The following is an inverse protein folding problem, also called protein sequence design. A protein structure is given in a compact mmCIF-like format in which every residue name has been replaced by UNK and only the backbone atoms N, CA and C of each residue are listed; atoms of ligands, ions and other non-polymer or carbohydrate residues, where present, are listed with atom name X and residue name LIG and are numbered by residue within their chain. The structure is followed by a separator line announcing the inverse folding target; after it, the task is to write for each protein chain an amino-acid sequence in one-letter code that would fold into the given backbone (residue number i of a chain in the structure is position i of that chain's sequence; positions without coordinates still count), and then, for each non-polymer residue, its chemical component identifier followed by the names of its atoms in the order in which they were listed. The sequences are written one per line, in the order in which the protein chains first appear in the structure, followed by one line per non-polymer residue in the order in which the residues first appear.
data_IF_955877027889
#
_entry.id   IF_955877027889
#
_cell.length_a   1.000
_cell.length_b   1.000
_cell.length_c   1.000
_cell.angle_alpha   90.00
_cell.angle_beta   90.00
_cell.angle_gamma   90.00
#
_symmetry.space_group_name_H-M   'P 1'
#
loop_
_entity.id
_entity.type
_entity.pdbx_description
1 polymer ?
#
# COMPACT_ATOMS: atom_id res chain seq x y z
N UNK A 1 17.04 -7.14 -25.16
CA UNK A 1 15.54 -7.69 -23.97
C UNK A 1 16.35 -7.58 -22.63
N UNK A 2 15.76 -6.44 -21.78
CA UNK A 2 16.54 -6.41 -20.50
C UNK A 2 14.99 -6.43 -19.85
N UNK A 3 14.92 -6.88 -18.78
CA UNK A 3 13.45 -6.90 -18.14
C UNK A 3 14.13 -5.59 -16.87
N UNK A 4 13.24 -4.74 -17.25
CA UNK A 4 13.61 -3.33 -15.96
C UNK A 4 12.39 -3.73 -15.09
N UNK A 5 13.43 -3.53 -13.92
CA UNK A 5 12.09 -3.70 -12.92
C UNK A 5 12.09 -2.33 -12.02
N UNK A 6 10.94 -1.64 -12.43
CA UNK A 6 10.61 -0.22 -12.09
C UNK A 6 9.90 0.17 -10.96
N UNK A 7 9.50 -1.08 -9.93
CA UNK A 7 8.83 -0.90 -8.59
C UNK A 7 9.46 -0.20 -7.35
N UNK A 8 11.35 0.08 -7.65
CA UNK A 8 12.33 0.53 -7.02
C UNK A 8 12.81 1.59 -7.43
N UNK A 9 12.26 2.67 -8.09
CA UNK A 9 12.62 3.57 -8.98
C UNK A 9 12.66 5.04 -7.86
N UNK A 10 11.66 4.53 -6.23
CA UNK A 10 12.24 5.93 -5.50
C UNK A 10 11.29 4.54 -4.47
N UNK A 11 11.51 5.50 -3.37
CA UNK A 11 11.54 5.05 -2.23
C UNK A 11 9.92 5.31 -1.85
N UNK A 12 9.61 6.60 -2.27
CA UNK A 12 8.40 7.30 -1.96
C UNK A 12 6.93 6.58 -2.40
N UNK A 13 6.14 6.77 -1.59
CA UNK A 13 4.62 5.69 -1.88
C UNK A 13 3.89 7.08 -2.08
N UNK A 14 3.05 6.34 -3.03
CA UNK A 14 2.15 6.96 -4.47
C UNK A 14 0.86 6.65 -4.32
N UNK A 15 -0.57 7.07 -4.54
CA UNK A 15 -1.65 6.74 -4.62
C UNK A 15 -1.56 5.71 -5.83
N UNK A 16 -2.35 4.77 -6.00
CA UNK A 16 -2.28 3.92 -6.54
C UNK A 16 -1.02 3.04 -6.61
N UNK A 17 -0.30 3.18 -5.69
CA UNK A 17 0.98 2.25 -5.07
C UNK A 17 -0.10 0.75 -4.25
N UNK A 18 0.08 -0.47 -4.72
CA UNK A 18 -0.28 -1.25 -4.21
C UNK A 18 0.92 -1.75 -3.16
N UNK A 19 1.24 -2.46 -1.69
CA UNK A 19 1.44 -2.41 -0.66
C UNK A 19 1.23 -3.98 -0.35
N UNK A 20 2.70 -4.99 -0.02
CA UNK A 20 2.16 -6.02 0.54
C UNK A 20 2.62 -5.99 2.31
N UNK A 21 2.10 -6.18 2.77
CA UNK A 21 2.37 -6.23 4.48
C UNK A 21 1.65 -7.37 5.69
N UNK A 22 2.64 -7.94 6.42
CA UNK A 22 2.52 -9.08 7.52
C UNK A 22 3.26 -8.77 8.80
N UNK A 23 2.82 -9.29 9.89
CA UNK A 23 3.58 -9.83 10.96
C UNK A 23 4.01 -11.34 10.47
N UNK A 24 3.27 -12.14 9.99
CA UNK A 24 4.07 -13.73 9.76
C UNK A 24 3.78 -13.36 8.21
N UNK A 25 4.86 -14.08 7.78
CA UNK A 25 4.88 -14.32 6.00
C UNK A 25 4.02 -15.08 5.50
N UNK A 26 3.42 -16.06 6.66
CA UNK A 26 2.02 -16.91 5.83
C UNK A 26 0.83 -16.45 5.76
N UNK A 27 0.51 -15.06 6.47
CA UNK A 27 -0.82 -14.07 6.49
C UNK A 27 0.09 -13.00 5.85
N UNK A 28 -0.05 -13.06 5.01
CA UNK A 28 0.09 -11.74 3.96
C UNK A 28 -1.18 -11.25 3.58
N UNK A 29 -0.70 -9.64 3.82
CA UNK A 29 -1.91 -8.79 3.49
C UNK A 29 -1.55 -8.32 2.53
N UNK A 30 -2.46 -7.29 1.41
CA UNK A 30 -2.34 -6.51 0.20
C UNK A 30 -3.32 -5.17 0.47
N UNK A 31 -2.80 -3.81 0.00
CA UNK A 31 -3.46 -2.62 0.04
C UNK A 31 -2.84 -2.05 -0.73
N UNK A 32 -4.09 -1.52 -1.48
CA UNK A 32 -4.27 -0.14 -2.07
C UNK A 32 -3.52 1.20 -1.60
N UNK A 33 -2.89 1.68 -1.90
CA UNK A 33 -2.31 3.37 -1.40
C UNK A 33 -3.92 4.34 -2.17
N UNK A 34 -4.65 4.94 -1.27
CA UNK A 34 -5.46 5.75 -1.86
C UNK A 34 -5.24 7.37 -1.67
N UNK A 35 -5.89 7.93 -2.02
CA UNK A 35 -5.41 9.33 -1.87
C UNK A 35 -6.55 10.02 -1.97
N UNK A 36 -8.13 9.81 -0.89
CA UNK A 36 -9.16 10.82 -1.70
C UNK A 36 -9.66 11.94 -1.28
N UNK A 37 -10.03 12.70 -2.89
CA UNK A 37 -10.54 14.18 -2.38
C UNK A 37 -11.72 14.02 -1.62
N UNK A 38 -11.56 14.27 -0.12
CA UNK A 38 -12.74 14.25 0.41
C UNK A 38 -12.50 16.41 0.98
N UNK A 39 -13.78 16.83 1.02
CA UNK A 39 -14.74 18.07 1.28
C UNK A 39 -13.92 18.63 2.29
N UNK A 40 -13.44 17.88 3.04
CA UNK A 40 -13.13 18.25 4.45
C UNK A 40 -11.55 17.69 4.81
N UNK A 41 -10.50 18.13 4.21
CA UNK A 41 -9.20 18.13 4.40
C UNK A 41 -8.73 16.36 3.85
N UNK A 42 -8.73 16.86 2.64
CA UNK A 42 -7.72 15.53 2.03
C UNK A 42 -6.79 15.05 2.49
N UNK A 43 -7.00 13.28 2.70
CA UNK A 43 -6.05 12.45 3.90
C UNK A 43 -5.45 11.52 2.76
N UNK A 44 -4.96 10.63 3.61
CA UNK A 44 -4.12 9.21 2.43
C UNK A 44 -4.28 7.99 3.66
N UNK A 45 -4.82 7.28 2.53
CA UNK A 45 -4.87 6.00 3.33
C UNK A 45 -4.62 4.50 2.64
N UNK A 46 -5.18 3.12 3.41
CA UNK A 46 -4.84 2.18 2.64
C UNK A 46 -5.91 0.97 2.61
N UNK A 47 -6.56 0.99 1.78
CA UNK A 47 -7.75 -0.16 1.32
C UNK A 47 -7.03 -1.43 1.36
N UNK A 48 -7.54 -2.62 2.03
CA UNK A 48 -7.23 -3.81 1.81
C UNK A 48 -7.70 -4.81 0.65
N UNK A 49 -7.28 -5.14 -0.31
CA UNK A 49 -7.29 -6.23 -1.16
C UNK A 49 -7.23 -7.46 -0.92
N UNK A 50 -8.51 -8.40 -1.52
CA UNK A 50 -9.09 -9.79 -1.03
C UNK A 50 -8.80 -10.00 0.60
N UNK A 51 -9.07 -9.74 1.60
CA UNK A 51 -9.25 -10.35 2.59
C UNK A 51 -10.36 -11.65 2.88
N UNK A 52 -9.83 -12.82 3.23
CA UNK A 52 -10.67 -13.93 2.83
C UNK A 52 -11.36 -14.19 4.04
N UNK A 53 -11.88 -12.77 5.01
CA UNK A 53 -13.31 -12.67 6.22
C UNK A 53 -14.20 -12.52 5.01
N UNK A 54 -15.04 -13.34 5.31
CA UNK A 54 -16.81 -13.35 4.57
C UNK A 54 -17.27 -12.06 4.79
N UNK A 55 -16.51 -10.59 4.78
CA UNK A 55 -17.41 -9.89 4.31
C UNK A 55 -16.60 -9.10 3.19
N UNK A 56 -16.83 -8.19 2.35
CA UNK A 56 -16.14 -7.78 1.58
C UNK A 56 -16.52 -5.76 2.03
N UNK A 57 -15.70 -5.86 3.04
CA UNK A 57 -15.79 -4.70 4.50
C UNK A 57 -14.36 -4.13 4.02
N UNK A 58 -13.99 -2.82 3.99
CA UNK A 58 -13.06 -2.43 4.24
C UNK A 58 -12.39 -2.61 5.91
N UNK A 59 -11.37 -3.36 5.65
CA UNK A 59 -11.45 -3.99 7.11
C UNK A 59 -10.28 -3.04 8.33
N UNK A 60 -9.53 -2.15 6.92
CA UNK A 60 -8.54 -1.04 7.62
C UNK A 60 -8.40 0.46 6.60
N UNK A 61 -9.29 1.25 7.64
CA UNK A 61 -8.78 2.66 6.96
C UNK A 61 -7.21 3.70 7.47
N UNK A 62 -6.56 3.35 7.46
CA UNK A 62 -5.51 4.09 8.19
C UNK A 62 -5.55 5.64 7.41
N UNK A 63 -6.52 6.36 7.96
CA UNK A 63 -6.34 7.96 7.26
C UNK A 63 -5.03 9.08 7.74
N UNK A 64 -4.07 9.28 7.52
CA UNK A 64 -2.81 10.29 7.66
C UNK A 64 -3.39 11.29 6.91
N UNK A 65 -2.88 12.26 7.46
CA UNK A 65 -2.75 14.20 6.84
C UNK A 65 -2.03 13.68 5.28
N UNK A 66 -0.82 12.96 5.53
CA UNK A 66 0.45 12.77 4.35
C UNK A 66 0.52 11.85 4.36
N UNK A 67 1.55 11.66 2.73
CA UNK A 67 1.75 9.94 2.52
C UNK A 67 2.92 9.58 3.60
N UNK A 68 4.03 10.60 3.51
CA UNK A 68 5.02 9.88 4.54
C UNK A 68 4.41 9.51 5.84
N UNK A 69 3.39 10.28 6.58
CA UNK A 69 2.82 10.04 8.02
C UNK A 69 2.27 8.59 7.53
N UNK A 70 1.73 7.91 6.55
CA UNK A 70 1.30 7.11 6.23
C UNK A 70 2.07 5.67 6.17
N UNK A 71 2.84 6.07 5.69
CA UNK A 71 4.48 5.19 5.47
C UNK A 71 4.78 4.88 6.61
N UNK A 72 5.14 5.67 7.25
CA UNK A 72 6.02 5.65 8.86
C UNK A 72 4.95 4.80 9.60
N UNK A 73 3.85 5.36 9.65
CA UNK A 73 2.77 4.29 10.56
C UNK A 73 2.41 2.91 10.25
N UNK A 74 2.60 2.63 9.14
CA UNK A 74 3.07 0.84 8.20
C UNK A 74 4.09 0.01 8.72
N UNK A 75 5.37 0.95 8.29
CA UNK A 75 6.39 0.33 8.22
C UNK A 75 7.08 0.41 10.78
N UNK A 76 6.18 0.89 10.86
CA UNK A 76 6.47 1.03 12.42
C UNK A 76 5.50 -0.24 13.47
N UNK A 77 4.25 -0.56 12.38
CA UNK A 77 2.77 -0.92 12.82
C UNK A 77 3.57 -2.78 12.79
N UNK A 78 4.15 -2.83 10.99
CA UNK A 78 4.09 -4.42 10.62
C UNK A 78 5.89 -4.91 10.98
N UNK A 79 6.04 -6.19 10.99
CA UNK A 79 7.43 -6.54 10.29
C UNK A 79 7.90 -6.27 8.69
N UNK A 80 7.02 -6.51 8.24
CA UNK A 80 7.53 -5.89 7.39
C UNK A 80 6.67 -5.52 6.09
N UNK A 81 6.75 -4.12 5.12
CA UNK A 81 6.10 -3.62 4.39
C UNK A 81 6.87 -3.54 2.92
N UNK A 82 6.28 -3.69 1.87
CA UNK A 82 6.79 -3.83 0.52
C UNK A 82 5.94 -3.41 -0.52
N UNK A 83 6.70 -2.30 -1.14
CA UNK A 83 5.86 -2.31 -2.48
C UNK A 83 5.74 -2.96 -3.58
N UNK A 84 4.63 -3.58 -4.14
CA UNK A 84 4.49 -4.77 -4.74
C UNK A 84 3.98 -4.12 -6.45
N UNK A 85 3.71 -3.10 -6.61
CA UNK A 85 3.60 -2.62 -7.68
C UNK A 85 3.88 -3.73 -9.00
N UNK A 86 2.55 -3.99 -9.89
CA UNK A 86 2.97 -4.59 -11.36
C UNK A 86 3.81 -4.05 -12.54
N UNK A 87 5.20 -3.49 -12.48
CA UNK A 87 5.52 -2.68 -13.62
C UNK A 87 6.72 -3.25 -13.84
N UNK A 88 6.72 -5.06 -14.80
CA UNK A 88 7.99 -5.65 -15.16
C UNK A 88 7.48 -4.92 -16.61
N UNK A 89 8.20 -3.82 -17.10
CA UNK A 89 9.11 -3.06 -18.45
C UNK A 89 9.79 -4.04 -19.15
N UNK A 90 9.64 -4.58 -20.73
CA UNK A 90 10.53 -5.18 -21.62
C UNK A 90 11.45 -4.00 -22.38
N UNK A 91 12.81 -3.66 -22.07
CA UNK A 91 13.33 -2.77 -23.06
C UNK A 91 14.04 -3.54 -23.98
#
# INVERSE_FOLDING_TARGET
MKVVDKRRETDEWHAGDVICYWDNPSEKNYGLVIKPDLRTNGGCGIVAIGSNSDNGVLSHFVACTNMEDLQDFMINKYVCVERVNAKLVIE
#
